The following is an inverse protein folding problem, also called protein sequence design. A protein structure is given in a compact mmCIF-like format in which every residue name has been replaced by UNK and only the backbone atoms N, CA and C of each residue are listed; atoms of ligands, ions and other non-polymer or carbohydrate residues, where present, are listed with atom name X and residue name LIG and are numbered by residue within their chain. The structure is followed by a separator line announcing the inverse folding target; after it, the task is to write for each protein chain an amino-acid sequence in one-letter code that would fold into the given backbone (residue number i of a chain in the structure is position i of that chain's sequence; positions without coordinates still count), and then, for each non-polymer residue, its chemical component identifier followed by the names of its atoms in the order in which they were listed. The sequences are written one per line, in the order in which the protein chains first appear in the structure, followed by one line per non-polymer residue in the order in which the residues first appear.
data_IF_206097787291
#
_entry.id   IF_206097787291
#
_cell.length_a   1.000
_cell.length_b   1.000
_cell.length_c   1.000
_cell.angle_alpha   90.00
_cell.angle_beta   90.00
_cell.angle_gamma   90.00
#
_symmetry.space_group_name_H-M   'P 1'
#
loop_
_entity.id
_entity.type
_entity.pdbx_description
1 polymer ?
#
# COMPACT_ATOMS: atom_id res chain seq x y z
N UNK A 1 3.76 -17.30 10.67
CA UNK A 1 2.65 -15.82 9.92
C UNK A 1 1.21 -16.76 9.56
N UNK A 2 0.25 -15.82 10.05
CA UNK A 2 -0.81 -15.94 10.08
C UNK A 2 -1.68 -15.81 8.61
N UNK A 3 -1.96 -16.55 7.95
CA UNK A 3 -3.07 -16.41 6.23
C UNK A 3 -3.38 -15.13 6.79
N UNK A 4 -3.74 -14.63 7.72
CA UNK A 4 -4.93 -12.98 7.38
C UNK A 4 -3.47 -12.02 7.45
N UNK A 5 -2.41 -12.08 8.31
CA UNK A 5 -1.43 -11.32 8.00
C UNK A 5 -0.24 -11.15 6.98
N UNK A 6 -0.38 -12.17 6.18
CA UNK A 6 0.22 -12.39 4.69
C UNK A 6 -1.00 -12.06 3.60
N UNK A 7 -1.72 -11.96 3.81
CA UNK A 7 -2.63 -11.01 3.11
C UNK A 7 -3.04 -9.90 3.19
N UNK A 8 -2.52 -9.18 4.60
CA UNK A 8 -2.54 -7.55 4.36
C UNK A 8 -1.36 -7.13 4.29
N UNK A 9 -0.19 -7.87 4.46
CA UNK A 9 1.14 -7.87 4.08
C UNK A 9 1.21 -7.55 2.24
N UNK A 10 0.61 -8.12 1.92
CA UNK A 10 0.71 -8.48 0.09
C UNK A 10 -0.63 -7.28 -0.11
N UNK A 11 -1.10 -7.20 0.22
CA UNK A 11 -2.28 -5.53 0.33
C UNK A 11 -1.21 -4.04 0.54
N UNK A 12 -0.99 -4.22 1.50
CA UNK A 12 0.19 -2.78 1.60
C UNK A 12 1.40 -2.89 0.34
N UNK A 13 1.99 -4.06 0.50
CA UNK A 13 3.00 -4.27 -1.01
C UNK A 13 2.56 -3.79 -2.18
N UNK A 14 1.03 -4.65 -2.77
CA UNK A 14 0.86 -4.08 -3.56
C UNK A 14 0.11 -2.25 -3.98
N UNK A 15 -0.24 -1.80 -2.86
CA UNK A 15 -0.50 -0.52 -2.91
C UNK A 15 0.69 0.42 -3.27
N UNK A 16 1.70 -0.06 -2.16
CA UNK A 16 3.61 0.86 -2.17
C UNK A 16 3.76 0.77 -4.03
N UNK A 17 3.46 -0.52 -4.31
CA UNK A 17 4.25 -0.79 -5.69
C UNK A 17 3.37 -0.05 -6.94
N UNK A 18 1.83 -0.04 -6.46
CA UNK A 18 1.50 1.15 -7.28
C UNK A 18 1.74 2.52 -7.14
N UNK A 19 1.93 2.93 -5.97
CA UNK A 19 2.14 4.08 -5.78
C UNK A 19 3.47 4.71 -6.69
N UNK A 20 4.12 3.85 -5.88
CA UNK A 20 5.57 3.97 -6.76
C UNK A 20 5.65 4.41 -8.21
N UNK A 21 4.59 3.26 -8.97
CA UNK A 21 4.76 3.36 -10.22
C UNK A 21 3.66 4.84 -11.06
N UNK A 22 3.12 5.25 -10.27
CA UNK A 22 2.13 6.36 -10.27
C UNK A 22 3.15 7.51 -10.24
N UNK A 23 3.96 7.55 -9.27
CA UNK A 23 5.16 8.71 -8.65
C UNK A 23 6.11 8.73 -9.96
N UNK A 24 6.59 7.70 -10.61
CA UNK A 24 7.02 7.37 -12.04
C UNK A 24 6.20 8.25 -13.08
N UNK A 25 5.33 7.83 -12.98
CA UNK A 25 5.05 8.67 -14.45
C UNK A 25 4.25 10.16 -13.93
N UNK A 26 4.39 10.87 -12.78
CA UNK A 26 4.40 12.00 -13.13
C UNK A 26 3.04 12.63 -12.05
N UNK A 27 2.41 10.99 -11.77
CA UNK A 27 0.81 11.13 -10.93
C UNK A 27 0.67 11.44 -9.72
N UNK A 28 1.17 12.98 -9.25
CA UNK A 28 1.89 12.93 -7.63
C UNK A 28 0.40 12.86 -7.41
N UNK A 29 -1.02 13.56 -7.52
CA UNK A 29 -2.62 13.51 -6.77
C UNK A 29 -2.29 11.88 -6.34
N UNK A 30 -2.37 10.55 -7.55
CA UNK A 30 -2.96 9.52 -7.06
C UNK A 30 -1.93 8.94 -6.50
N UNK A 31 -0.77 9.26 -6.58
CA UNK A 31 0.48 8.59 -5.67
C UNK A 31 -0.06 8.78 -4.34
N UNK A 32 -0.10 10.12 -3.32
CA UNK A 32 -0.05 10.39 -2.27
C UNK A 32 -1.71 9.48 -2.08
N UNK A 33 -2.55 9.58 -2.81
CA UNK A 33 -4.17 8.82 -2.53
C UNK A 33 -3.48 7.78 -1.81
N UNK A 34 -2.96 6.42 -2.96
CA UNK A 34 -2.49 5.20 -3.01
C UNK A 34 -1.35 4.93 -1.48
N UNK A 35 -0.51 5.80 -1.65
CA UNK A 35 0.17 6.32 -0.32
C UNK A 35 -0.70 6.23 1.01
N UNK A 36 -1.38 6.97 1.42
CA UNK A 36 -2.44 6.87 2.39
C UNK A 36 -3.10 5.37 2.80
N UNK A 37 -3.89 5.54 1.25
CA UNK A 37 -4.20 3.75 1.38
C UNK A 37 -3.35 2.53 1.88
N UNK A 38 -2.41 2.42 1.31
CA UNK A 38 -1.19 1.61 1.83
C UNK A 38 -0.73 1.57 3.44
N UNK A 39 -0.81 2.92 3.74
CA UNK A 39 -0.05 3.11 5.50
C UNK A 39 -1.97 2.90 6.41
N UNK A 40 -2.81 3.32 5.82
CA UNK A 40 -4.16 2.89 6.49
C UNK A 40 -4.79 1.26 6.58
N UNK A 41 -3.55 0.48 5.25
CA UNK A 41 -3.55 -1.04 5.44
C UNK A 41 -3.10 -1.43 5.92
N UNK A 42 -1.47 -0.71 6.68
CA UNK A 42 -0.77 -1.50 7.41
C UNK A 42 -1.03 -1.70 8.73
N UNK A 43 -1.94 -0.36 8.81
CA UNK A 43 -2.29 -0.60 10.47
C UNK A 43 -2.51 -1.92 10.79
N UNK A 44 -3.13 -2.71 10.33
CA UNK A 44 -3.26 -4.39 10.05
C UNK A 44 -2.24 -5.67 10.56
N UNK A 45 -1.26 -4.79 9.98
CA UNK A 45 0.12 -5.81 10.64
C UNK A 45 0.26 -5.56 12.04
N UNK A 46 0.00 -4.32 12.42
CA UNK A 46 0.23 -4.14 13.35
C UNK A 46 -0.36 -4.57 14.45
N UNK A 47 -2.02 -5.38 14.37
CA UNK A 47 -2.59 -6.20 14.97
C UNK A 47 -2.40 -7.29 15.05
#
# INVERSE_FOLDING_TARGET
MSLPRLAWLATVAGFVIAALLLLGNGYLGYFLVLLSVAFAAAVNLLR
#
